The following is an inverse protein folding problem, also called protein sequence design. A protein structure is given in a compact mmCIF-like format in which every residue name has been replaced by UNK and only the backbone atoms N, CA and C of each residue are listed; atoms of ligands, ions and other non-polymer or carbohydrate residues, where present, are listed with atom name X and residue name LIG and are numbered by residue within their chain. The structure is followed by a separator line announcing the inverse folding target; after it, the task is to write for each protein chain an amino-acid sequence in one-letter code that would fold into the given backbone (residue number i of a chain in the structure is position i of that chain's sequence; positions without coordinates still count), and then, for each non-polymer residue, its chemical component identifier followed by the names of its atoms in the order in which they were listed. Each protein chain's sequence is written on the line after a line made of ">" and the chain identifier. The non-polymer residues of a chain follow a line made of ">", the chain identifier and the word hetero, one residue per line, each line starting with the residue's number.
data_IF_724673278114
#
_entry.id   IF_724673278114
#
_cell.length_a   1.000
_cell.length_b   1.000
_cell.length_c   1.000
_cell.angle_alpha   90.00
_cell.angle_beta   90.00
_cell.angle_gamma   90.00
#
_symmetry.space_group_name_H-M   'P 1'
#
loop_
_entity.id
_entity.type
_entity.pdbx_description
1 polymer ?
#
# COMPACT_ATOMS: atom_id res chain seq x y z
N UNK A 1 -2.62 69.26 -6.31
CA UNK A 1 -3.03 68.59 -5.26
C UNK A 1 -2.75 67.33 -5.19
N UNK A 2 -2.32 66.59 -5.02
CA UNK A 2 -1.80 65.05 -4.94
C UNK A 2 -2.38 64.53 -3.60
N UNK A 3 -3.51 63.43 -3.42
CA UNK A 3 -3.76 62.48 -2.57
C UNK A 3 -2.77 61.40 -2.60
N UNK A 4 -2.09 61.42 -1.21
CA UNK A 4 -1.64 59.94 -0.90
C UNK A 4 -2.82 59.07 -0.55
N UNK A 5 -3.06 58.26 -1.42
CA UNK A 5 -3.53 56.93 -0.45
C UNK A 5 -2.74 56.22 -0.07
N UNK A 6 -2.80 56.03 1.57
CA UNK A 6 -2.22 54.96 2.45
C UNK A 6 -3.60 53.37 2.53
N UNK A 7 -2.80 52.64 2.19
CA UNK A 7 -3.42 51.70 1.70
C UNK A 7 -2.71 50.90 3.46
N UNK A 8 -3.80 50.31 4.51
CA UNK A 8 -3.51 49.85 5.76
C UNK A 8 -3.06 48.67 5.40
N UNK A 9 -1.76 48.30 5.92
CA UNK A 9 -1.44 46.62 5.74
C UNK A 9 -2.40 45.88 7.06
N UNK A 10 -3.54 45.20 6.24
CA UNK A 10 -3.88 44.18 7.20
C UNK A 10 -2.88 43.34 7.49
N UNK A 11 -2.28 43.49 8.11
CA UNK A 11 -1.39 42.36 9.55
C UNK A 11 -2.08 40.53 9.14
N UNK A 12 -1.43 40.24 7.96
CA UNK A 12 -1.27 39.49 7.91
C UNK A 12 -0.23 38.50 8.72
N UNK A 13 -0.91 37.85 9.33
CA UNK A 13 -0.06 37.43 10.60
C UNK A 13 1.32 36.26 10.01
N UNK A 14 2.41 36.87 10.25
CA UNK A 14 4.09 36.64 9.71
C UNK A 14 3.79 35.59 9.73
N UNK A 15 4.69 34.78 8.87
CA UNK A 15 4.93 33.17 8.98
C UNK A 15 6.15 33.13 9.96
N UNK A 16 6.45 32.69 10.41
CA UNK A 16 7.58 32.90 12.02
C UNK A 16 7.77 31.70 12.61
N UNK A 17 8.63 31.24 13.61
CA UNK A 17 9.10 30.17 14.07
C UNK A 17 7.96 29.97 15.28
N UNK A 18 7.49 31.16 15.83
CA UNK A 18 6.08 30.54 16.57
C UNK A 18 5.09 30.39 16.23
N UNK A 19 4.80 30.89 14.25
CA UNK A 19 3.68 30.39 13.62
C UNK A 19 3.94 29.67 12.38
N UNK A 20 4.63 28.75 12.42
CA UNK A 20 4.97 28.25 10.91
C UNK A 20 3.92 28.16 10.65
N UNK A 21 3.64 27.77 9.09
CA UNK A 21 1.96 27.18 8.16
C UNK A 21 2.45 25.50 8.44
N UNK A 22 1.15 25.28 9.00
CA UNK A 22 0.58 24.04 9.11
C UNK A 22 1.43 22.43 8.50
N UNK A 23 2.16 22.09 8.49
CA UNK A 23 3.25 20.57 7.88
C UNK A 23 2.58 19.70 8.40
N UNK A 24 1.56 19.14 7.17
CA UNK A 24 1.59 17.54 7.63
C UNK A 24 2.51 16.80 7.89
N UNK A 25 2.36 15.89 8.61
CA UNK A 25 3.33 14.96 8.74
C UNK A 25 3.56 14.10 7.42
N UNK A 26 4.95 13.84 6.86
CA UNK A 26 5.07 13.70 6.08
C UNK A 26 4.60 11.57 6.14
N UNK A 27 3.78 11.13 5.28
CA UNK A 27 3.29 9.98 5.13
C UNK A 27 4.60 9.12 4.89
N UNK A 28 4.46 8.11 5.65
CA UNK A 28 5.38 7.13 5.68
C UNK A 28 4.92 5.94 4.89
N UNK A 29 5.93 5.56 4.21
CA UNK A 29 5.77 4.61 3.22
C UNK A 29 5.73 3.43 3.32
N UNK A 30 5.00 2.21 3.32
CA UNK A 30 4.89 0.93 3.75
C UNK A 30 5.33 0.59 2.41
N UNK A 31 6.32 -0.22 2.32
CA UNK A 31 6.51 -1.18 1.08
C UNK A 31 7.34 -2.38 1.42
N UNK A 32 6.64 -3.44 1.33
CA UNK A 32 7.39 -4.68 1.19
C UNK A 32 7.40 -5.22 -0.65
N UNK A 33 8.71 -5.94 -1.01
CA UNK A 33 8.93 -5.94 -2.05
C UNK A 33 9.80 -7.34 -2.10
N UNK A 34 9.61 -7.92 -3.08
CA UNK A 34 10.64 -9.24 -3.14
C UNK A 34 10.64 -10.19 -4.63
N UNK A 35 10.62 -11.23 -4.67
CA UNK A 35 10.59 -12.17 -5.87
C UNK A 35 10.65 -13.39 -5.82
N UNK A 36 9.52 -14.26 -6.32
CA UNK A 36 9.17 -15.69 -6.44
C UNK A 36 9.83 -16.29 -7.82
N UNK A 37 10.50 -17.48 -7.10
CA UNK A 37 11.31 -18.36 -8.22
C UNK A 37 10.93 -19.47 -8.42
N UNK A 38 10.10 -20.39 -6.82
CA UNK A 38 9.82 -21.56 -6.83
C UNK A 38 8.57 -21.16 -6.30
N UNK A 39 7.81 -22.13 -6.04
CA UNK A 39 6.38 -21.86 -4.70
C UNK A 39 6.68 -21.92 -3.70
N UNK A 40 6.24 -21.10 -3.18
CA UNK A 40 6.22 -20.46 -1.61
C UNK A 40 6.01 -18.95 -1.39
N UNK A 41 6.32 -18.71 -0.10
CA UNK A 41 5.45 -17.86 0.47
C UNK A 41 6.40 -16.58 0.03
N UNK A 42 5.74 -14.90 0.44
CA UNK A 42 6.84 -13.92 0.01
C UNK A 42 7.44 -13.54 1.57
N UNK A 43 7.82 -14.42 2.43
CA UNK A 43 7.69 -13.84 3.91
C UNK A 43 7.33 -12.69 4.86
N UNK A 44 7.58 -11.65 5.39
CA UNK A 44 7.26 -11.34 6.27
C UNK A 44 6.06 -10.46 5.55
N UNK A 45 5.01 -10.38 6.83
CA UNK A 45 3.77 -9.71 6.33
C UNK A 45 3.28 -8.32 5.89
N UNK A 46 3.08 -7.99 4.93
CA UNK A 46 2.50 -6.34 4.32
C UNK A 46 1.25 -6.08 6.01
N UNK A 47 1.47 -4.92 6.72
CA UNK A 47 0.55 -4.23 7.07
C UNK A 47 -0.21 -2.78 6.80
N UNK A 48 -1.31 -2.78 6.21
CA UNK A 48 -1.66 -1.47 5.56
C UNK A 48 -1.77 -0.99 7.01
N UNK A 49 -1.20 0.77 6.69
CA UNK A 49 -1.54 1.72 7.29
C UNK A 49 -2.69 2.39 7.48
N UNK A 50 -3.55 2.54 6.18
CA UNK A 50 -4.96 2.97 5.58
C UNK A 50 -5.60 2.06 4.80
N UNK A 51 -6.10 2.73 4.45
CA UNK A 51 -7.62 1.58 4.04
C UNK A 51 -7.46 0.86 2.76
N UNK A 52 -6.32 1.82 1.84
CA UNK A 52 -5.96 1.45 0.52
C UNK A 52 -4.47 0.82 0.46
N UNK A 53 -4.21 -0.38 -0.45
CA UNK A 53 -2.60 -0.61 -0.78
C UNK A 53 -2.94 -0.92 -1.83
N UNK A 54 -1.87 -1.10 -2.61
CA UNK A 54 -1.25 -1.12 -3.94
C UNK A 54 -0.76 -3.06 -3.69
N UNK A 55 -0.53 -3.44 -5.02
CA UNK A 55 -0.80 -5.25 -5.06
C UNK A 55 -0.29 -5.37 -6.88
N UNK A 56 1.12 -5.21 -6.75
CA UNK A 56 2.04 -5.54 -8.16
C UNK A 56 2.72 -6.54 -8.28
N UNK A 57 2.45 -7.22 -9.53
CA UNK A 57 2.96 -8.83 -9.84
C UNK A 57 3.96 -8.86 -11.12
N UNK A 58 5.12 -8.54 -11.44
CA UNK A 58 5.66 -8.34 -12.83
C UNK A 58 6.42 -9.62 -13.44
N UNK A 59 7.12 -9.54 -14.35
CA UNK A 59 8.35 -10.71 -14.78
C UNK A 59 7.88 -11.82 -15.78
N UNK A 60 8.44 -12.62 -15.91
CA UNK A 60 7.91 -13.44 -16.98
C UNK A 60 7.84 -14.76 -15.87
N UNK A 61 6.62 -14.94 -15.98
CA UNK A 61 6.75 -16.42 -15.11
C UNK A 61 5.31 -16.80 -15.49
N UNK A 62 4.98 -18.56 -15.35
CA UNK A 62 3.51 -18.66 -15.29
C UNK A 62 3.45 -19.61 -13.96
N UNK A 63 1.79 -19.98 -13.49
CA UNK A 63 1.80 -20.43 -12.39
C UNK A 63 0.73 -19.49 -11.52
N UNK A 64 0.23 -19.64 -10.48
CA UNK A 64 -0.39 -19.05 -9.80
C UNK A 64 -0.35 -18.68 -8.20
N UNK A 65 -0.28 -17.03 -8.10
CA UNK A 65 0.20 -16.27 -6.66
C UNK A 65 -1.07 -16.31 -6.18
N UNK A 66 -1.51 -16.48 -5.15
CA UNK A 66 -2.67 -15.73 -4.05
C UNK A 66 -2.20 -15.15 -3.39
N UNK A 67 -3.23 -14.17 -3.38
CA UNK A 67 -3.22 -13.46 -1.70
C UNK A 67 -4.12 -13.93 -0.72
N UNK A 68 -3.38 -13.96 0.14
CA UNK A 68 -3.51 -14.30 1.67
C UNK A 68 -3.92 -13.25 2.84
N UNK A 69 -4.54 -13.47 4.12
CA UNK A 69 -4.67 -12.06 5.30
C UNK A 69 -4.50 -13.37 6.22
N UNK A 70 -4.23 -12.39 7.51
CA UNK A 70 -4.32 -12.61 8.25
C UNK A 70 -4.97 -12.28 9.52
N UNK A 71 -6.10 -12.42 10.69
CA UNK A 71 -6.33 -12.18 11.52
C UNK A 71 -6.15 -11.61 12.61
N UNK A 72 -5.37 -12.98 12.87
CA UNK A 72 -4.68 -12.93 14.21
C UNK A 72 -3.45 -12.51 15.04
N UNK A 73 -2.82 -11.84 14.26
CA UNK A 73 -1.19 -11.06 14.23
C UNK A 73 -0.47 -12.38 13.17
N UNK A 74 -1.01 -13.18 12.28
CA UNK A 74 -0.07 -13.80 11.46
C UNK A 74 0.08 -15.38 11.92
N UNK A 75 -0.82 -15.56 12.98
CA UNK A 75 -0.60 -17.43 13.26
C UNK A 75 -1.75 -18.18 12.50
N UNK A 76 -3.14 -17.47 11.68
CA UNK A 76 -3.42 -18.21 10.92
C UNK A 76 -3.80 -17.66 9.21
N UNK A 77 -3.84 -17.86 8.58
CA UNK A 77 -3.84 -17.16 7.41
C UNK A 77 -4.91 -18.11 6.41
N UNK A 78 -5.50 -16.72 5.99
CA UNK A 78 -6.42 -17.37 4.85
C UNK A 78 -6.61 -17.07 3.61
N UNK A 79 -7.29 -17.69 2.54
CA UNK A 79 -7.26 -16.79 1.23
C UNK A 79 -8.22 -15.55 0.96
N UNK A 80 -7.44 -14.64 0.70
CA UNK A 80 -8.64 -13.51 0.28
C UNK A 80 -9.67 -13.80 -0.51
N UNK A 81 -10.42 -13.64 -0.26
CA UNK A 81 -11.75 -14.26 -1.66
C UNK A 81 -13.03 -13.16 -2.02
N UNK A 82 -13.18 -13.25 -3.16
CA UNK A 82 -14.16 -12.69 -3.32
C UNK A 82 -15.63 -13.10 -2.93
N UNK A 83 -17.24 -12.51 -2.88
CA UNK A 83 -18.38 -12.49 -2.09
C UNK A 83 -18.75 -13.90 -2.50
N UNK A 84 -18.52 -14.64 -3.73
CA UNK A 84 -18.66 -16.14 -4.01
C UNK A 84 -17.77 -17.07 -3.65
N UNK A 85 -16.93 -16.83 -2.79
CA UNK A 85 -16.32 -17.89 -2.25
C UNK A 85 -14.96 -18.07 -2.75
N UNK A 86 -14.56 -17.59 -4.22
CA UNK A 86 -13.67 -17.38 -4.76
C UNK A 86 -12.37 -17.10 -4.83
N UNK A 87 -10.65 -17.38 -4.60
CA UNK A 87 -10.06 -17.18 -4.30
C UNK A 87 -9.41 -15.84 -4.73
N UNK A 88 -8.96 -14.93 -4.53
CA UNK A 88 -8.01 -13.99 -5.26
C UNK A 88 -6.70 -14.49 -5.25
N UNK A 89 -6.63 -15.03 -6.64
CA UNK A 89 -5.01 -15.19 -7.31
C UNK A 89 -4.78 -15.18 -9.14
N UNK A 90 -3.82 -14.69 -9.09
CA UNK A 90 -3.62 -14.47 -10.51
C UNK A 90 -2.49 -15.34 -11.45
N UNK A 91 -2.90 -15.51 -12.54
CA UNK A 91 -1.80 -16.22 -13.47
C UNK A 91 -0.84 -15.51 -14.27
N UNK A 92 -1.31 -14.24 -14.02
CA UNK A 92 -0.85 -12.87 -15.41
C UNK A 92 -0.06 -11.67 -14.21
N UNK A 93 0.48 -11.13 -14.81
CA UNK A 93 1.17 -9.89 -14.26
C UNK A 93 0.18 -9.16 -13.85
N UNK A 94 -0.42 -8.13 -12.45
CA UNK A 94 -1.11 -7.15 -11.93
C UNK A 94 -0.84 -6.00 -11.59
N UNK A 95 -1.69 -4.75 -12.06
CA UNK A 95 -0.86 -3.88 -10.93
C UNK A 95 -2.01 -3.12 -10.61
N UNK A 96 -2.93 -3.20 -9.15
CA UNK A 96 -3.66 -2.69 -8.74
C UNK A 96 -3.67 -2.28 -7.39
N UNK A 97 -5.31 -1.42 -6.96
CA UNK A 97 -5.30 -1.63 -5.42
C UNK A 97 -6.37 -2.01 -4.58
N UNK A 98 -6.13 -2.35 -3.49
CA UNK A 98 -7.35 -3.18 -2.44
C UNK A 98 -7.48 -2.15 -1.22
N UNK A 99 -8.50 -2.36 -1.21
CA UNK A 99 -9.03 -1.88 0.17
C UNK A 99 -9.16 -3.09 1.25
N UNK A 100 -8.46 -2.78 2.98
CA UNK A 100 -9.08 -3.45 3.89
C UNK A 100 -9.15 -2.64 5.19
N UNK A 101 -10.59 -2.41 5.36
CA UNK A 101 -10.85 -1.69 6.31
C UNK A 101 -10.82 -1.94 7.63
N UNK A 102 -9.87 -2.80 8.00
CA UNK A 102 -9.89 -3.62 9.10
C UNK A 102 -8.35 -3.57 9.48
N UNK A 103 -7.91 -2.42 11.01
CA UNK A 103 -6.24 -2.17 11.52
C UNK A 103 -5.90 -3.49 11.43
N UNK A 104 -4.22 -3.54 11.38
CA UNK A 104 -3.53 -4.60 11.75
C UNK A 104 -4.05 -5.90 11.29
N UNK A 105 -4.36 -5.98 10.10
CA UNK A 105 -4.60 -6.81 8.86
C UNK A 105 -3.37 -7.14 8.50
N UNK A 106 -2.76 -8.45 8.56
CA UNK A 106 -1.67 -8.99 7.88
C UNK A 106 -1.63 -9.71 6.54
N UNK A 107 -1.41 -8.78 5.08
CA UNK A 107 -0.84 -9.46 3.75
C UNK A 107 0.42 -10.00 3.58
N UNK A 108 -0.13 -11.59 2.89
CA UNK A 108 1.18 -12.30 2.04
C UNK A 108 0.63 -12.49 0.74
N UNK A 109 1.53 -12.68 -0.11
CA UNK A 109 1.03 -13.47 -1.26
C UNK A 109 2.19 -15.12 -1.05
N UNK A 110 1.08 -15.84 -1.82
CA UNK A 110 1.97 -16.88 -1.65
C UNK A 110 1.69 -17.66 -2.99
N UNK A 111 2.51 -17.88 -3.32
CA UNK A 111 2.87 -18.64 -5.36
C UNK A 111 2.21 -20.44 -4.94
N UNK A 112 1.44 -20.81 -5.60
CA UNK A 112 1.54 -21.84 -5.99
C UNK A 112 3.24 -22.45 -6.52
N UNK A 113 3.02 -24.12 -7.76
CA UNK A 113 4.31 -24.29 -8.80
C UNK A 113 4.64 -23.21 -9.73
N UNK A 114 5.30 -22.50 -9.54
CA UNK A 114 5.63 -21.09 -10.61
C UNK A 114 6.95 -21.46 -11.65
N UNK A 115 7.01 -21.48 -12.72
CA UNK A 115 8.10 -20.90 -13.48
C UNK A 115 8.32 -20.10 -13.95
N UNK A 116 9.88 -19.78 -14.16
CA UNK A 116 10.21 -18.28 -14.75
C UNK A 116 10.48 -17.28 -12.97
N UNK A 117 10.26 -16.14 -13.03
CA UNK A 117 10.60 -15.38 -11.90
C UNK A 117 9.37 -14.03 -11.84
N UNK A 118 8.42 -14.30 -11.03
CA UNK A 118 6.85 -13.67 -10.78
C UNK A 118 7.91 -12.30 -9.36
N UNK A 119 8.31 -10.79 -10.35
CA UNK A 119 8.64 -10.02 -8.73
C UNK A 119 6.93 -9.52 -8.68
N UNK A 120 7.80 -9.01 -7.03
CA UNK A 120 5.90 -8.36 -6.52
C UNK A 120 6.46 -7.25 -6.13
N UNK A 121 5.27 -6.33 -5.04
CA UNK A 121 5.43 -5.10 -4.36
C UNK A 121 4.07 -4.86 -3.68
N UNK A 122 3.78 -5.22 -2.42
CA UNK A 122 2.95 -4.33 -1.63
C UNK A 122 3.14 -3.15 -1.29
N UNK A 123 2.47 -2.33 -1.43
CA UNK A 123 2.89 -0.63 -0.92
C UNK A 123 1.64 -0.51 -0.81
N UNK A 124 1.57 0.74 0.32
CA UNK A 124 0.76 1.97 0.58
C UNK A 124 1.61 3.46 0.46
#
# INVERSE_FOLDING_TARGET
>A
MSVTVSIPTVGGMPVEDANPLPVLPARVANVVTGALTSGGLTGDAFIPLAPDFNISIWGNWTGSIALERSLDGGATWLPYTYSDGTAVAWSLNISTSWAEPEAAIRYRLRAGNITGTANWRLSQ
#
